data_IF_131523936134
#
_entry.id   IF_131523936134
#
_cell.length_a   1.000
_cell.length_b   1.000
_cell.length_c   1.000
_cell.angle_alpha   90.00
_cell.angle_beta   90.00
_cell.angle_gamma   90.00
#
_symmetry.space_group_name_H-M   'P 1'
#
loop_
_entity.id
_entity.type
_entity.pdbx_description
1 polymer ?
#
# COMPACT_ATOMS: atom_id res chain seq x y z
N UNK A 1 -0.60 -29.29 -35.20
CA UNK A 1 -0.35 -30.14 -33.95
C UNK A 1 0.99 -31.03 -33.39
N UNK A 2 1.04 -31.88 -34.48
CA UNK A 2 1.96 -32.63 -34.35
C UNK A 2 3.42 -31.78 -34.22
N UNK A 3 3.82 -31.08 -34.92
CA UNK A 3 5.32 -30.35 -34.51
C UNK A 3 5.10 -29.44 -33.56
N UNK A 4 3.55 -29.79 -32.69
CA UNK A 4 3.70 -28.78 -31.38
C UNK A 4 4.32 -29.75 -30.38
N UNK A 5 4.27 -31.17 -30.64
CA UNK A 5 4.41 -32.68 -29.80
C UNK A 5 5.76 -32.56 -29.91
N UNK A 6 6.43 -32.95 -31.08
CA UNK A 6 7.87 -33.11 -31.18
C UNK A 6 8.62 -32.26 -30.85
N UNK A 7 7.86 -30.54 -30.89
CA UNK A 7 9.15 -29.66 -30.04
C UNK A 7 8.81 -30.05 -28.90
N UNK A 8 7.33 -29.99 -28.06
CA UNK A 8 7.69 -30.13 -26.68
C UNK A 8 8.27 -31.38 -26.24
N UNK A 9 8.19 -32.60 -26.54
CA UNK A 9 8.92 -33.50 -26.54
C UNK A 9 10.40 -32.87 -26.15
N UNK A 10 11.39 -32.69 -27.34
CA UNK A 10 12.51 -32.60 -27.78
C UNK A 10 12.66 -31.39 -26.14
N UNK A 11 12.00 -30.48 -25.66
CA UNK A 11 11.65 -29.42 -24.96
C UNK A 11 12.27 -30.09 -23.33
N UNK A 12 11.15 -31.22 -23.92
CA UNK A 12 10.82 -31.90 -21.50
C UNK A 12 12.03 -32.80 -22.20
N UNK A 13 12.69 -33.51 -22.95
CA UNK A 13 13.77 -34.46 -22.91
C UNK A 13 15.33 -33.90 -22.58
N UNK A 14 15.33 -32.50 -23.18
CA UNK A 14 16.71 -31.21 -22.97
C UNK A 14 15.75 -30.99 -21.21
N UNK A 15 15.23 -31.03 -20.92
CA UNK A 15 14.64 -30.42 -19.62
C UNK A 15 15.45 -31.28 -18.28
N UNK A 16 15.04 -32.78 -18.89
CA UNK A 16 15.16 -33.95 -18.37
C UNK A 16 17.02 -34.30 -18.21
N UNK A 17 17.64 -34.13 -19.62
CA UNK A 17 18.59 -34.16 -19.43
C UNK A 17 19.77 -33.37 -18.46
N UNK A 18 19.89 -32.72 -18.74
CA UNK A 18 19.99 -31.47 -18.25
C UNK A 18 19.58 -31.05 -17.03
N UNK A 19 18.56 -31.07 -16.43
CA UNK A 19 17.84 -30.71 -15.20
C UNK A 19 18.94 -30.21 -13.79
N UNK A 20 19.72 -31.15 -13.62
CA UNK A 20 21.12 -30.58 -12.85
C UNK A 20 22.29 -30.10 -13.50
N UNK A 21 22.40 -29.82 -14.34
CA UNK A 21 23.54 -29.05 -14.93
C UNK A 21 23.83 -28.00 -15.22
N UNK A 22 24.77 -27.31 -14.39
CA UNK A 22 25.07 -26.07 -14.63
C UNK A 22 25.66 -25.34 -15.73
N UNK A 23 26.18 -26.38 -16.79
CA UNK A 23 26.72 -26.31 -17.99
C UNK A 23 25.75 -24.95 -18.69
N UNK A 24 26.80 -23.85 -19.25
CA UNK A 24 25.69 -22.99 -20.06
C UNK A 24 25.33 -23.13 -21.08
N UNK A 25 25.68 -24.34 -21.96
CA UNK A 25 25.50 -24.69 -23.03
C UNK A 25 23.83 -25.38 -22.85
N UNK A 26 23.98 -26.35 -21.91
CA UNK A 26 22.18 -27.09 -21.57
C UNK A 26 21.28 -25.94 -21.19
N UNK A 27 21.83 -24.90 -20.48
CA UNK A 27 20.67 -23.72 -20.10
C UNK A 27 20.46 -23.02 -21.46
N UNK A 28 21.46 -22.63 -22.02
CA UNK A 28 20.49 -22.00 -23.53
C UNK A 28 20.38 -23.12 -24.61
N UNK A 29 20.45 -24.00 -24.48
CA UNK A 29 19.89 -24.90 -25.43
C UNK A 29 18.05 -25.35 -24.82
N UNK A 30 17.97 -25.26 -23.79
CA UNK A 30 16.23 -25.50 -22.94
C UNK A 30 15.71 -24.09 -23.06
N UNK A 31 16.41 -23.08 -23.33
CA UNK A 31 16.19 -21.34 -22.93
C UNK A 31 15.53 -21.49 -24.80
N UNK A 32 16.34 -21.92 -25.28
CA UNK A 32 16.12 -21.24 -26.72
C UNK A 32 14.57 -22.58 -27.31
N UNK A 33 14.76 -23.76 -26.70
CA UNK A 33 13.52 -24.65 -27.03
C UNK A 33 12.18 -24.06 -26.70
N UNK A 34 12.35 -23.94 -25.05
CA UNK A 34 11.47 -23.07 -24.44
C UNK A 34 10.74 -21.97 -25.41
N UNK A 35 11.54 -21.05 -25.73
CA UNK A 35 10.92 -20.01 -26.86
C UNK A 35 10.89 -20.84 -28.08
N UNK A 36 11.19 -21.39 -28.86
CA UNK A 36 10.64 -22.20 -29.79
C UNK A 36 9.09 -23.01 -29.54
N UNK A 37 8.91 -23.65 -28.35
CA UNK A 37 7.73 -24.15 -28.17
C UNK A 37 6.80 -22.73 -28.08
N UNK A 38 6.67 -21.42 -27.04
CA UNK A 38 6.30 -20.89 -26.60
C UNK A 38 5.51 -20.21 -28.24
N UNK A 39 6.37 -19.69 -29.17
CA UNK A 39 6.18 -18.88 -30.50
C UNK A 39 5.39 -19.98 -31.09
N UNK A 40 5.68 -21.29 -31.11
CA UNK A 40 4.60 -22.30 -31.57
C UNK A 40 3.13 -22.08 -31.12
N UNK A 41 3.33 -22.28 -30.13
CA UNK A 41 1.76 -21.92 -29.04
C UNK A 41 1.20 -20.76 -29.82
N UNK A 42 1.95 -19.48 -29.62
CA UNK A 42 1.25 -18.16 -30.21
C UNK A 42 0.68 -18.12 -31.67
N UNK A 43 1.51 -18.83 -32.34
CA UNK A 43 1.26 -19.05 -33.56
C UNK A 43 -0.09 -19.49 -33.97
N UNK A 44 -0.32 -20.83 -33.60
CA UNK A 44 -1.18 -21.68 -33.20
C UNK A 44 -2.44 -20.71 -33.17
N UNK A 45 -2.42 -20.04 -31.68
CA UNK A 45 -3.55 -19.33 -30.83
C UNK A 45 -3.90 -18.12 -32.03
N UNK A 46 -2.65 -17.35 -32.56
CA UNK A 46 -3.12 -16.81 -33.68
C UNK A 46 -3.65 -16.92 -35.20
N UNK A 47 -3.72 -17.85 -35.89
CA UNK A 47 -4.10 -18.89 -36.88
C UNK A 47 -5.84 -19.63 -36.38
N UNK A 48 -5.81 -20.04 -35.12
CA UNK A 48 -6.99 -20.67 -34.48
C UNK A 48 -7.32 -19.61 -33.24
N UNK A 49 -8.08 -18.79 -33.31
CA UNK A 49 -8.28 -17.91 -32.28
C UNK A 49 -9.06 -18.86 -31.39
N UNK A 50 -10.11 -19.78 -31.54
CA UNK A 50 -11.05 -20.85 -31.21
C UNK A 50 -10.76 -21.83 -30.89
N UNK A 51 -9.50 -22.52 -30.98
CA UNK A 51 -9.02 -23.42 -30.57
C UNK A 51 -8.86 -23.29 -28.96
N UNK A 52 -9.86 -23.93 -28.36
CA UNK A 52 -9.95 -23.96 -27.37
C UNK A 52 -8.70 -25.48 -26.37
N UNK A 53 -8.31 -25.86 -26.97
CA UNK A 53 -7.45 -27.30 -26.25
C UNK A 53 -5.62 -26.68 -26.40
N UNK A 54 -5.69 -25.48 -27.12
CA UNK A 54 -4.04 -24.86 -27.57
C UNK A 54 -4.21 -23.99 -26.51
N UNK A 55 -4.85 -23.17 -25.66
CA UNK A 55 -5.53 -23.06 -24.66
C UNK A 55 -5.13 -23.82 -23.37
N UNK A 56 -5.57 -24.69 -23.18
CA UNK A 56 -5.76 -25.60 -22.36
C UNK A 56 -3.80 -26.50 -22.42
N UNK A 57 -3.41 -26.66 -23.51
CA UNK A 57 -1.92 -26.93 -23.29
C UNK A 57 -1.47 -26.31 -23.00
N UNK A 58 -1.39 -24.55 -23.66
CA UNK A 58 -0.19 -23.76 -23.23
C UNK A 58 -0.54 -23.31 -21.75
N UNK A 59 -1.55 -23.43 -21.02
CA UNK A 59 -1.51 -23.41 -19.31
C UNK A 59 -0.51 -24.85 -18.87
N UNK A 60 -1.07 -25.89 -19.01
CA UNK A 60 -0.35 -26.75 -19.19
C UNK A 60 1.20 -26.61 -18.58
N UNK A 61 1.39 -25.85 -19.74
CA UNK A 61 3.04 -25.81 -20.39
C UNK A 61 3.46 -24.43 -19.34
N UNK A 62 3.04 -23.79 -19.06
CA UNK A 62 3.26 -22.44 -17.45
C UNK A 62 3.08 -22.62 -16.23
N UNK A 63 2.26 -23.77 -15.87
CA UNK A 63 2.11 -24.66 -14.77
C UNK A 63 3.25 -25.22 -14.57
N UNK A 64 4.02 -25.77 -15.54
CA UNK A 64 4.86 -26.77 -15.56
C UNK A 64 6.33 -25.86 -15.27
N UNK A 65 6.19 -24.56 -15.81
CA UNK A 65 6.81 -23.63 -15.16
C UNK A 65 7.33 -22.77 -13.93
N UNK A 66 6.25 -23.17 -13.35
CA UNK A 66 5.73 -22.20 -11.98
C UNK A 66 5.62 -21.24 -12.39
N UNK A 67 5.32 -20.53 -13.78
CA UNK A 67 4.22 -19.28 -14.18
C UNK A 67 2.85 -19.29 -14.26
N UNK A 68 2.22 -19.07 -12.31
CA UNK A 68 1.21 -19.83 -12.25
C UNK A 68 0.26 -18.99 -13.14
N UNK A 69 0.68 -17.53 -12.73
CA UNK A 69 -0.75 -16.40 -13.62
C UNK A 69 -0.81 -16.70 -14.75
N UNK A 70 0.01 -17.12 -15.21
CA UNK A 70 0.50 -17.28 -16.82
C UNK A 70 -0.87 -18.61 -17.48
N UNK A 71 -0.38 -19.46 -16.14
CA UNK A 71 -1.22 -20.91 -16.50
C UNK A 71 -2.64 -20.40 -16.81
N UNK A 72 -3.07 -19.69 -15.26
CA UNK A 72 -4.44 -19.16 -14.70
C UNK A 72 -4.99 -18.43 -16.32
N UNK A 73 -4.59 -17.78 -16.27
CA UNK A 73 -5.20 -16.75 -17.51
C UNK A 73 -4.92 -17.77 -18.70
N UNK A 74 -4.47 -18.57 -19.23
CA UNK A 74 -4.53 -19.96 -20.19
C UNK A 74 -5.77 -20.35 -20.03
N UNK A 75 -5.75 -21.31 -18.75
CA UNK A 75 -7.07 -22.36 -18.69
C UNK A 75 -8.53 -21.75 -18.64
N UNK A 76 -8.29 -20.22 -18.37
CA UNK A 76 -9.44 -19.54 -18.19
C UNK A 76 -10.04 -19.31 -19.69
N UNK A 77 -8.72 -18.94 -20.49
CA UNK A 77 -9.05 -18.89 -21.80
C UNK A 77 -9.58 -20.14 -22.81
N UNK A 78 -9.21 -21.06 -22.71
CA UNK A 78 -9.49 -22.54 -22.92
C UNK A 78 -10.61 -22.84 -22.25
N UNK A 79 -11.32 -22.62 -21.23
CA UNK A 79 -12.96 -23.13 -20.63
C UNK A 79 -13.69 -21.95 -21.51
N UNK A 80 -13.46 -20.33 -21.37
CA UNK A 80 -14.24 -19.17 -22.61
C UNK A 80 -14.65 -19.84 -23.71
N UNK A 81 -13.15 -20.55 -24.23
CA UNK A 81 -12.89 -20.55 -25.50
C UNK A 81 -14.34 -22.21 -25.79
N UNK A 82 -14.06 -22.91 -25.13
CA UNK A 82 -14.75 -24.28 -25.31
C UNK A 82 -16.77 -23.99 -24.93
N UNK A 83 -16.81 -22.73 -24.23
CA UNK A 83 -18.46 -22.60 -23.71
C UNK A 83 -18.75 -21.52 -25.19
N UNK A 84 -17.91 -21.29 -26.17
CA UNK A 84 -18.34 -20.24 -27.38
C UNK A 84 -19.13 -21.68 -28.74
N UNK A 85 -19.83 -20.78 -29.54
CA UNK A 85 -20.34 -21.65 -29.88
C UNK A 85 -20.05 -21.93 -31.41
N UNK A 86 -18.87 -21.35 -31.79
CA UNK A 86 -17.90 -21.26 -32.90
C UNK A 86 -16.69 -21.94 -32.45
N UNK A 87 -16.55 -23.32 -31.21
CA UNK A 87 -14.93 -23.59 -31.20
C UNK A 87 -15.00 -24.60 -32.05
N UNK A 88 -13.11 -24.52 -32.46
CA UNK A 88 -12.58 -25.35 -33.30
C UNK A 88 -12.16 -26.70 -32.90
N UNK A 89 -11.53 -26.79 -31.68
CA UNK A 89 -11.23 -27.79 -31.02
C UNK A 89 -11.54 -27.80 -29.64
N UNK A 90 -13.01 -28.40 -29.34
CA UNK A 90 -13.45 -28.17 -27.85
C UNK A 90 -12.53 -29.32 -26.88
N UNK A 91 -12.77 -28.70 -25.69
CA UNK A 91 -12.20 -29.72 -24.52
C UNK A 91 -13.35 -30.75 -24.06
N UNK A 92 -12.52 -32.10 -23.34
CA UNK A 92 -13.12 -33.17 -23.12
C UNK A 92 -13.67 -32.62 -22.00
N UNK A 93 -14.54 -33.49 -21.52
CA UNK A 93 -15.29 -33.17 -19.98
C UNK A 93 -14.18 -33.58 -18.77
N UNK A 94 -13.54 -34.37 -19.01
CA UNK A 94 -11.77 -34.29 -18.14
C UNK A 94 -11.00 -33.18 -18.64
N UNK A 95 -10.95 -32.75 -19.28
CA UNK A 95 -9.99 -31.34 -19.28
C UNK A 95 -10.71 -30.27 -19.29
N UNK A 96 -12.16 -29.83 -19.16
CA UNK A 96 -12.88 -28.94 -18.84
C UNK A 96 -12.49 -29.33 -16.91
N UNK A 97 -12.59 -30.13 -16.20
CA UNK A 97 -12.43 -30.60 -14.66
C UNK A 97 -11.04 -30.31 -14.49
N UNK A 98 -9.91 -30.47 -14.83
CA UNK A 98 -9.06 -30.57 -15.25
C UNK A 98 -8.17 -29.17 -14.97
N UNK A 99 -9.17 -28.73 -15.88
CA UNK A 99 -8.72 -26.88 -16.37
C UNK A 99 -8.98 -26.40 -15.06
N UNK A 100 -10.02 -26.49 -14.04
CA UNK A 100 -10.47 -25.72 -13.10
C UNK A 100 -9.68 -26.01 -12.02
N UNK A 101 -9.60 -27.38 -11.66
CA UNK A 101 -8.52 -28.10 -10.93
C UNK A 101 -7.11 -27.70 -10.58
N UNK A 102 -6.20 -27.14 -11.97
CA UNK A 102 -5.56 -26.60 -12.24
C UNK A 102 -5.06 -25.23 -12.07
N UNK A 103 -6.65 -24.34 -12.36
CA UNK A 103 -6.59 -22.90 -11.65
C UNK A 103 -6.47 -23.27 -10.39
N UNK A 104 -7.28 -23.79 -9.36
CA UNK A 104 -7.17 -23.95 -8.01
C UNK A 104 -5.61 -24.39 -7.60
N UNK A 105 -5.08 -24.76 -8.05
CA UNK A 105 -3.66 -25.68 -7.72
C UNK A 105 -3.03 -24.03 -7.88
N UNK A 106 -2.89 -23.51 -9.51
CA UNK A 106 -2.14 -22.73 -9.39
C UNK A 106 -1.91 -21.39 -8.44
N UNK A 107 -3.58 -21.32 -8.29
CA UNK A 107 -4.06 -19.91 -7.18
C UNK A 107 -3.02 -20.17 -5.74
N UNK A 108 -3.05 -21.67 -5.21
CA UNK A 108 -2.48 -22.10 -4.10
C UNK A 108 -1.10 -21.96 -3.85
N UNK A 109 -0.15 -22.50 -5.61
CA UNK A 109 0.99 -21.73 -5.22
C UNK A 109 1.52 -20.38 -5.20
N UNK A 110 0.47 -19.34 -5.77
CA UNK A 110 0.95 -18.21 -5.76
C UNK A 110 0.58 -17.59 -4.51
N UNK A 111 -0.50 -17.97 -3.45
CA UNK A 111 -0.53 -17.69 -2.30
C UNK A 111 0.62 -18.09 -1.40
N UNK A 112 0.95 -19.55 -1.55
CA UNK A 112 2.26 -20.11 -0.58
C UNK A 112 3.61 -19.12 -0.83
N UNK A 113 3.24 -18.84 -2.13
CA UNK A 113 4.61 -17.81 -2.54
C UNK A 113 4.85 -16.83 -1.86
N UNK A 114 3.53 -15.74 -1.92
CA UNK A 114 3.13 -14.78 -1.06
C UNK A 114 3.81 -14.50 0.55
N UNK A 115 3.25 -15.64 1.27
CA UNK A 115 3.00 -15.88 2.33
C UNK A 115 4.45 -16.27 2.91
N UNK A 116 4.92 -17.47 2.10
CA UNK A 116 6.64 -17.52 2.50
C UNK A 116 7.57 -15.98 1.88
N UNK A 117 6.99 -14.62 1.06
CA UNK A 117 7.95 -13.55 1.27
C UNK A 117 7.09 -12.72 2.48
N UNK A 118 6.17 -13.13 2.98
CA UNK A 118 5.66 -12.24 4.00
C UNK A 118 6.44 -12.51 5.36
N UNK A 119 6.85 -13.89 5.14
CA UNK A 119 7.70 -14.40 6.40
C UNK A 119 9.22 -13.94 6.13
N UNK A 120 9.48 -13.78 5.08
CA UNK A 120 10.94 -13.37 4.77
C UNK A 120 11.26 -11.81 5.03
N UNK A 121 10.21 -11.26 4.98
CA UNK A 121 10.14 -9.77 5.22
C UNK A 121 10.22 -9.38 6.67
N UNK A 122 10.24 -10.57 7.60
CA UNK A 122 10.52 -9.75 9.65
C UNK A 122 9.54 -9.22 9.66
N UNK A 123 8.16 -9.68 9.86
CA UNK A 123 6.76 -9.38 10.10
C UNK A 123 6.98 -8.27 11.63
N UNK A 124 7.61 -8.28 12.34
CA UNK A 124 8.43 -8.40 13.77
C UNK A 124 8.67 -6.52 13.69
N UNK A 125 9.09 -5.55 12.75
CA UNK A 125 8.98 -4.18 12.20
C UNK A 125 8.06 -3.74 11.73
N UNK A 126 6.91 -4.76 11.00
CA UNK A 126 5.55 -4.18 10.20
C UNK A 126 4.28 -4.00 11.21
N UNK A 127 4.36 -4.44 12.47
CA UNK A 127 3.20 -4.35 13.68
C UNK A 127 1.90 -4.90 12.78
N UNK A 128 1.96 -6.16 11.81
CA UNK A 128 1.08 -6.77 11.03
C UNK A 128 0.49 -8.04 11.82
N UNK A 129 -0.54 -8.04 12.60
CA UNK A 129 -1.38 -9.00 12.96
C UNK A 129 -2.26 -9.92 12.37
N UNK A 130 -1.25 -11.12 11.70
CA UNK A 130 -2.38 -12.36 10.47
C UNK A 130 -2.86 -13.14 11.45
N UNK A 131 -3.23 -13.13 12.25
CA UNK A 131 -4.02 -14.01 13.15
C UNK A 131 -5.43 -14.52 12.29
N UNK A 132 -5.16 -15.70 12.18
CA UNK A 132 -5.86 -16.71 11.05
C UNK A 132 -6.53 -16.01 9.90
N UNK A 133 -5.73 -16.36 9.04
CA UNK A 133 -6.28 -16.39 7.40
C UNK A 133 -7.08 -17.81 7.04
N UNK A 134 -6.68 -18.48 7.98
CA UNK A 134 -7.26 -20.20 7.53
C UNK A 134 -9.24 -19.87 8.28
N UNK A 135 -9.80 -20.34 6.68
CA UNK A 135 -11.29 -20.15 7.18
C UNK A 135 -11.99 -19.01 6.98
N UNK A 136 -11.38 -17.86 6.23
CA UNK A 136 -12.11 -16.43 5.38
C UNK A 136 -11.99 -16.51 4.28
N UNK A 137 -13.13 -15.75 3.83
CA UNK A 137 -13.14 -15.96 2.22
C UNK A 137 -12.29 -14.53 1.67
N UNK A 138 -12.18 -14.92 0.26
CA UNK A 138 -11.50 -14.17 -0.25
C UNK A 138 -11.67 -12.56 0.04
N UNK A 139 -13.06 -12.23 -0.46
CA UNK A 139 -13.84 -10.83 0.15
C UNK A 139 -13.37 -10.17 1.62
N UNK A 140 -13.43 -11.04 2.35
CA UNK A 140 -13.16 -10.42 3.94
C UNK A 140 -12.09 -10.54 3.68
N UNK A 141 -11.02 -11.27 3.36
CA UNK A 141 -8.66 -11.31 3.08
C UNK A 141 -8.77 -9.83 2.68
N UNK A 142 -9.15 -9.53 1.53
CA UNK A 142 -9.50 -8.15 0.48
C UNK A 142 -9.66 -7.29 1.69
N UNK A 143 -10.37 -7.09 2.33
CA UNK A 143 -11.37 -6.11 3.31
C UNK A 143 -10.51 -5.85 4.03
N UNK A 144 -9.95 -6.93 4.92
CA UNK A 144 -8.77 -6.97 6.07
C UNK A 144 -7.93 -6.19 5.18
N UNK A 145 -7.34 -6.70 3.87
CA UNK A 145 -6.18 -5.42 3.78
C UNK A 145 -6.48 -4.51 3.34
N UNK A 146 -7.81 -4.07 2.57
CA UNK A 146 -8.05 -3.21 2.31
C UNK A 146 -7.84 -1.96 3.22
N UNK A 147 -8.72 -2.26 4.65
CA UNK A 147 -8.68 -1.67 5.72
C UNK A 147 -7.84 -1.62 6.97
N UNK A 148 -7.03 -2.42 6.97
CA UNK A 148 -5.66 -2.41 7.79
C UNK A 148 -4.57 -1.71 7.69
N UNK A 149 -4.28 -1.04 6.66
CA UNK A 149 -3.20 -0.29 6.07
C UNK A 149 -3.12 1.06 6.16
N UNK A 150 -3.75 1.90 6.82
CA UNK A 150 -3.94 3.34 7.08
C UNK A 150 -3.76 3.57 8.41
N UNK A 151 -2.65 3.25 8.91
CA UNK A 151 -2.45 3.57 10.47
C UNK A 151 -1.87 4.71 10.35
N UNK A 152 -2.03 6.00 10.55
CA UNK A 152 -1.89 7.41 11.16
C UNK A 152 -0.31 7.52 12.02
N UNK A 153 -0.11 7.64 11.96
CA UNK A 153 0.81 8.29 13.01
C UNK A 153 0.20 9.43 13.68
N UNK A 154 -0.45 9.35 15.05
CA UNK A 154 -0.87 10.85 15.70
C UNK A 154 0.14 10.74 17.14
N UNK A 155 -0.08 12.47 17.78
CA UNK A 155 0.77 12.71 19.24
C UNK A 155 -0.70 12.52 19.57
N UNK A 156 -1.07 12.13 20.44
CA UNK A 156 -1.80 12.33 21.62
C UNK A 156 -1.22 13.30 22.83
N UNK A 157 -1.25 14.12 23.61
CA UNK A 157 -0.93 14.88 24.65
C UNK A 157 0.61 14.80 24.73
N UNK A 158 1.16 14.66 23.63
CA UNK A 158 2.64 13.95 23.65
C UNK A 158 3.31 12.89 23.34
N UNK A 159 2.34 11.75 23.60
CA UNK A 159 2.84 10.41 23.33
C UNK A 159 2.22 10.32 21.64
N UNK A 160 3.40 9.82 21.66
CA UNK A 160 3.37 9.23 19.72
C UNK A 160 2.64 7.58 19.62
N UNK A 161 1.90 7.42 19.26
CA UNK A 161 1.15 6.23 18.39
C UNK A 161 0.44 5.99 17.47
N UNK A 162 0.67 4.78 17.28
CA UNK A 162 -0.86 4.15 16.35
C UNK A 162 -2.18 5.04 16.12
N UNK A 163 -2.76 4.89 14.74
CA UNK A 163 -4.21 5.42 14.78
C UNK A 163 -4.89 4.53 13.95
N UNK A 164 -5.93 4.02 14.24
CA UNK A 164 -6.18 3.14 12.85
C UNK A 164 -7.49 4.59 12.17
N UNK A 165 -7.64 3.83 10.92
CA UNK A 165 -8.77 4.60 10.09
C UNK A 165 -10.65 4.86 11.00
N UNK A 166 -10.64 4.36 11.44
CA UNK A 166 -12.11 4.09 12.52
C UNK A 166 -11.37 5.01 13.52
N UNK A 167 -10.49 4.92 14.67
CA UNK A 167 -10.20 5.78 15.41
C UNK A 167 -10.38 7.28 14.92
N UNK A 168 -9.55 7.30 13.69
CA UNK A 168 -9.33 9.18 13.12
C UNK A 168 -10.82 9.65 13.11
N UNK A 169 -11.42 8.43 12.21
CA UNK A 169 -13.00 8.89 11.88
C UNK A 169 -13.70 9.17 12.93
N UNK A 170 -13.76 8.67 14.70
CA UNK A 170 -14.29 9.06 15.98
C UNK A 170 -14.24 10.33 16.12
N UNK A 171 -12.89 10.30 16.21
CA UNK A 171 -12.41 12.23 16.29
C UNK A 171 -12.43 12.85 15.72
N UNK A 172 -12.71 13.08 13.89
CA UNK A 172 -13.10 13.31 12.91
C UNK A 172 -14.47 13.66 13.36
N UNK A 173 -15.60 12.80 13.89
CA UNK A 173 -17.15 13.50 14.16
C UNK A 173 -17.00 13.91 15.32
N UNK A 174 -16.23 14.01 16.25
CA UNK A 174 -16.07 14.42 17.86
C UNK A 174 -16.24 13.85 18.49
N UNK A 175 -16.37 12.33 18.39
CA UNK A 175 -17.26 11.82 19.78
C UNK A 175 -15.75 11.53 20.94
N UNK A 176 -14.62 12.37 21.09
CA UNK A 176 -13.60 12.36 21.84
C UNK A 176 -13.90 13.64 22.85
N UNK A 177 -15.63 14.25 23.20
CA UNK A 177 -15.48 15.14 23.92
C UNK A 177 -14.95 17.02 22.87
N UNK A 178 -13.91 17.80 23.92
CA UNK A 178 -13.31 18.53 23.80
C UNK A 178 -12.24 18.53 23.13
N UNK A 179 -11.49 17.49 22.90
CA UNK A 179 -10.66 17.05 22.27
C UNK A 179 -10.04 18.25 21.21
N UNK A 180 -8.78 18.60 20.98
CA UNK A 180 -8.34 19.30 19.71
C UNK A 180 -7.64 18.63 18.58
N UNK A 181 -8.05 18.10 17.54
CA UNK A 181 -7.90 17.54 16.22
C UNK A 181 -6.94 18.56 15.42
N UNK A 182 -5.93 17.79 15.22
CA UNK A 182 -5.02 18.45 13.82
C UNK A 182 -4.95 17.70 12.82
N UNK A 183 -5.66 17.72 11.87
CA UNK A 183 -5.31 16.87 10.94
C UNK A 183 -4.46 16.79 9.85
N UNK A 184 -3.04 16.30 9.25
CA UNK A 184 -2.42 16.47 8.27
C UNK A 184 -2.74 15.65 6.99
N UNK A 185 -3.82 14.65 7.26
CA UNK A 185 -4.77 13.15 6.25
C UNK A 185 -4.87 14.21 5.01
N UNK A 186 -5.92 15.06 5.18
CA UNK A 186 -6.90 15.01 4.24
C UNK A 186 -5.42 16.55 3.14
N UNK A 187 -6.30 17.12 2.02
CA UNK A 187 -5.62 17.89 0.87
C UNK A 187 -5.59 19.01 1.95
N UNK A 188 -6.32 19.43 3.04
CA UNK A 188 -6.19 20.63 3.49
C UNK A 188 -6.17 20.50 5.04
N UNK A 189 -5.07 21.26 5.17
CA UNK A 189 -5.14 20.67 6.80
C UNK A 189 -6.23 21.52 7.78
N UNK A 190 -6.63 21.12 8.56
CA UNK A 190 -7.29 21.65 9.53
C UNK A 190 -7.24 21.11 11.08
N UNK A 191 -8.46 22.27 11.96
CA UNK A 191 -7.98 22.30 13.06
C UNK A 191 -9.64 22.02 13.82
N UNK A 192 -10.28 20.99 14.19
CA UNK A 192 -11.25 20.55 14.76
C UNK A 192 -11.16 20.54 16.36
N UNK A 193 -12.59 21.11 16.79
CA UNK A 193 -12.07 21.13 18.32
C UNK A 193 -14.20 20.34 18.77
N UNK A 194 -13.72 19.19 19.17
CA UNK A 194 -14.83 18.36 19.61
C UNK A 194 -15.92 17.82 19.01
N UNK A 195 -16.85 18.46 18.75
CA UNK A 195 -18.45 18.34 17.82
C UNK A 195 -17.90 19.81 16.69
N UNK A 196 -17.32 20.38 17.12
CA UNK A 196 -17.64 21.60 15.82
C UNK A 196 -17.11 21.17 14.56
N UNK A 197 -17.09 22.45 13.71
CA UNK A 197 -17.09 22.27 12.53
C UNK A 197 -15.30 22.58 12.47
N UNK A 198 -15.16 21.38 11.46
CA UNK A 198 -13.53 21.95 11.14
C UNK A 198 -13.43 23.01 10.48
N UNK A 199 -12.10 23.83 11.02
CA UNK A 199 -11.91 25.25 10.53
C UNK A 199 -10.44 24.88 10.04
N UNK A 200 -10.64 24.96 8.15
CA UNK A 200 -9.56 24.87 7.41
C UNK A 200 -8.23 25.95 7.72
N UNK A 201 -6.61 25.44 7.71
CA UNK A 201 -5.66 26.30 7.23
C UNK A 201 -5.26 26.62 5.82
N UNK A 202 -5.15 27.94 5.04
CA UNK A 202 -4.51 27.64 3.50
C UNK A 202 -3.16 27.16 4.48
N UNK A 203 -2.67 26.84 2.73
CA UNK A 203 -0.99 25.69 2.34
C UNK A 203 -0.25 26.63 3.15
N UNK A 204 0.37 27.96 3.28
CA UNK A 204 0.93 28.45 4.02
C UNK A 204 0.84 28.51 5.36
N UNK A 205 -0.16 28.57 5.63
CA UNK A 205 -0.48 28.22 7.48
C UNK A 205 -0.51 27.49 8.45
N UNK A 206 -0.98 25.74 7.05
CA UNK A 206 -0.66 24.89 7.32
C UNK A 206 0.89 24.14 7.51
N UNK A 207 1.61 24.60 6.65
CA UNK A 207 2.96 24.31 6.30
C UNK A 207 3.97 24.66 7.57
N UNK A 208 3.58 26.38 8.05
CA UNK A 208 4.25 27.16 9.61
C UNK A 208 3.92 26.08 10.72
N UNK A 209 2.82 25.71 10.91
CA UNK A 209 1.80 24.86 11.90
C UNK A 209 2.66 23.53 11.46
N UNK A 210 2.80 22.69 10.34
CA UNK A 210 3.47 21.65 10.60
C UNK A 210 4.64 22.09 11.44
N UNK A 211 5.14 22.59 10.46
CA UNK A 211 7.23 23.25 11.11
C UNK A 211 6.78 23.06 12.58
N UNK A 212 5.91 24.26 13.59
CA UNK A 212 6.16 24.29 14.39
C UNK A 212 5.53 23.35 15.68
N UNK A 213 4.60 22.05 15.06
CA UNK A 213 4.43 20.67 15.76
C UNK A 213 5.03 20.13 15.58
N UNK A 214 6.02 19.88 14.38
CA UNK A 214 6.76 18.50 14.47
C UNK A 214 8.18 19.05 15.12
N UNK A 215 8.77 20.50 15.35
CA UNK A 215 10.03 20.76 16.44
C UNK A 215 9.43 20.31 17.84
N UNK A 216 7.80 21.29 18.05
CA UNK A 216 7.67 21.08 19.58
C UNK A 216 7.59 19.40 20.06
N UNK A 217 6.57 18.71 19.44
CA UNK A 217 6.42 17.06 19.15
C UNK A 217 8.44 16.33 19.25
N UNK A 218 9.11 17.04 18.55
CA UNK A 218 10.34 16.73 18.33
C UNK A 218 11.30 16.83 20.18
N UNK A 219 11.25 18.09 20.22
CA UNK A 219 12.41 18.53 21.09
C UNK A 219 11.38 19.69 21.98
N UNK A 220 10.05 19.40 22.89
CA UNK A 220 9.29 20.21 23.45
C UNK A 220 8.84 21.68 23.54
N UNK A 221 9.63 22.15 22.34
CA UNK A 221 9.74 23.73 22.58
C UNK A 221 10.47 23.77 20.63
N UNK A 222 9.61 24.77 19.99
CA UNK A 222 10.18 25.66 18.70
C UNK A 222 11.10 26.79 19.16
N UNK A 223 12.38 27.34 18.57
CA UNK A 223 12.75 28.44 19.03
C UNK A 223 12.52 29.36 17.81
N UNK A 224 12.98 30.68 17.87
CA UNK A 224 12.96 31.80 17.14
C UNK A 224 13.73 31.43 15.90
N UNK A 225 15.03 31.35 16.34
CA UNK A 225 15.84 30.97 15.14
C UNK A 225 15.85 29.14 14.65
N UNK A 226 14.88 28.38 15.15
CA UNK A 226 14.63 27.03 14.11
C UNK A 226 13.56 27.39 13.41
N UNK A 227 12.45 28.82 13.44
CA UNK A 227 11.80 29.51 12.67
C UNK A 227 12.24 29.81 11.57
N UNK A 228 13.15 30.97 12.04
CA UNK A 228 14.25 31.80 11.13
C UNK A 228 15.40 30.74 10.22
N UNK A 229 15.80 29.13 10.32
CA UNK A 229 15.88 28.30 9.73
C UNK A 229 15.32 28.48 7.87
N UNK A 230 14.20 27.64 8.58
CA UNK A 230 13.36 27.26 7.43
C UNK A 230 12.44 28.63 6.59
N UNK A 231 12.19 30.00 7.32
CA UNK A 231 12.05 30.91 6.65
C UNK A 231 12.86 32.43 7.25
N UNK A 232 13.90 32.24 6.21
CA UNK A 232 14.85 33.29 6.25
C UNK A 232 14.10 34.83 6.39
N UNK A 233 13.22 35.33 6.34
CA UNK A 233 12.96 36.44 5.67
C UNK A 233 11.86 36.39 7.18
N UNK A 234 11.44 35.59 7.72
CA UNK A 234 10.55 35.58 8.73
C UNK A 234 10.83 36.71 10.11
N UNK A 235 9.93 37.84 10.61
CA UNK A 235 10.46 38.43 11.73
C UNK A 235 9.35 38.11 12.82
N UNK A 236 9.54 38.21 14.29
CA UNK A 236 9.27 37.90 15.41
C UNK A 236 7.54 37.98 15.49
N UNK A 237 7.59 39.52 14.44
CA UNK A 237 6.04 39.51 14.53
C UNK A 237 5.30 38.93 13.74
N UNK A 238 5.87 38.51 12.55
CA UNK A 238 5.19 37.52 11.35
C UNK A 238 4.88 35.79 12.00
N UNK A 239 6.10 35.45 12.96
CA UNK A 239 5.59 34.52 13.90
C UNK A 239 4.87 34.38 14.53
N UNK A 240 4.53 36.05 15.72
CA UNK A 240 3.67 35.81 16.15
C UNK A 240 1.81 35.99 15.70
N UNK A 241 2.15 36.50 14.50
CA UNK A 241 0.92 36.63 13.76
C UNK A 241 0.59 35.30 13.33
N UNK A 242 1.40 34.40 12.80
CA UNK A 242 1.00 32.83 12.74
C UNK A 242 0.25 32.46 13.73
N UNK A 243 1.16 32.27 14.96
CA UNK A 243 0.48 31.69 16.23
C UNK A 243 -1.17 32.25 16.55
N UNK A 244 -1.13 33.85 16.44
CA UNK A 244 -2.52 34.38 16.85
C UNK A 244 -3.51 33.73 15.57
N UNK A 245 -2.94 33.56 14.46
CA UNK A 245 -4.05 32.97 13.24
C UNK A 245 -4.04 31.53 13.82
N UNK A 246 -3.82 30.93 14.40
CA UNK A 246 -3.77 29.39 14.27
C UNK A 246 -4.48 29.38 15.68
N UNK A 247 -4.29 29.76 16.67
CA UNK A 247 -5.19 30.07 17.88
C UNK A 247 -6.34 30.84 17.71
N UNK A 248 -6.65 31.61 16.88
CA UNK A 248 -7.85 32.08 16.44
C UNK A 248 -8.98 30.72 15.95
N UNK A 249 -8.55 29.59 15.43
CA UNK A 249 -9.24 28.27 14.86
C UNK A 249 -10.06 27.75 16.06
N UNK A 250 -9.65 27.88 17.64
CA UNK A 250 -10.34 27.43 18.48
C UNK A 250 -10.45 28.69 19.56
N UNK A 251 -10.85 29.72 19.09
CA UNK A 251 -11.07 30.72 20.26
C UNK A 251 -12.75 30.46 20.75
N UNK A 252 -13.55 29.97 19.23
CA UNK A 252 -15.02 29.81 20.18
C UNK A 252 -14.92 29.20 21.14
N UNK A 253 -13.87 28.24 20.94
CA UNK A 253 -14.08 27.04 22.49
C UNK A 253 -13.55 27.60 23.65
N UNK A 254 -13.17 28.78 23.90
CA UNK A 254 -12.21 29.08 24.68
C UNK A 254 -10.54 28.43 24.99
N UNK A 255 -10.70 27.48 23.91
CA UNK A 255 -9.21 26.77 24.23
C UNK A 255 -8.10 27.76 23.54
N UNK A 256 -6.52 27.20 23.13
CA UNK A 256 -5.82 27.62 22.47
C UNK A 256 -4.62 26.18 22.76
N UNK A 257 -4.12 26.55 20.91
CA UNK A 257 -3.17 25.31 20.77
C UNK A 257 -1.98 25.85 20.99
N UNK A 258 -1.20 27.32 20.89
CA UNK A 258 0.03 27.96 21.08
C UNK A 258 0.12 28.70 21.91
N UNK A 259 0.86 28.31 22.80
CA UNK A 259 1.48 29.54 23.97
C UNK A 259 1.66 30.69 23.09
N UNK A 260 0.98 32.18 23.49
CA UNK A 260 1.80 33.44 22.45
C UNK A 260 2.68 34.15 23.75
N UNK A 261 3.76 33.81 23.99
CA UNK A 261 4.95 33.93 24.98
C UNK A 261 4.81 35.71 24.62
N UNK A 262 4.73 36.28 26.04
CA UNK A 262 5.14 37.61 26.36
C UNK A 262 6.93 37.63 26.37
N UNK A 263 7.54 39.37 25.85
CA UNK A 263 8.50 39.10 25.62
C UNK A 263 8.85 40.12 27.07
N UNK A 264 9.76 40.03 27.67
CA UNK A 264 10.41 40.39 28.43
C UNK A 264 11.23 41.87 28.44
N UNK A 265 11.38 42.90 29.22
CA UNK A 265 11.96 44.34 28.62
C UNK A 265 13.23 43.82 28.11
N UNK A 266 13.96 42.67 29.39
CA UNK A 266 15.54 42.39 28.94
C UNK A 266 15.01 40.91 27.96
N UNK A 267 14.83 40.21 27.10
CA UNK A 267 14.59 39.57 26.03
C UNK A 267 13.42 40.38 25.33
N UNK A 268 13.94 40.89 24.14
CA UNK A 268 13.10 41.52 23.21
C UNK A 268 12.10 40.56 22.66
N UNK A 269 12.36 39.04 22.64
CA UNK A 269 12.01 38.20 21.83
C UNK A 269 11.61 37.45 22.32
N UNK A 270 10.50 36.16 23.06
CA UNK A 270 10.43 34.84 23.48
C UNK A 270 11.63 33.78 22.50
N UNK A 271 12.02 33.07 23.30
CA UNK A 271 13.17 32.53 22.80
C UNK A 271 12.46 31.14 22.54
N UNK A 272 10.70 30.76 23.53
CA UNK A 272 10.50 29.70 22.78
C UNK A 272 9.53 29.14 22.69
N UNK A 273 8.78 28.75 21.75
CA UNK A 273 7.06 28.60 21.33
C UNK A 273 6.80 27.08 22.14
N UNK A 274 5.31 27.15 22.66
CA UNK A 274 5.56 25.63 23.23
C UNK A 274 4.08 25.74 22.56
N UNK A 275 3.33 24.64 22.95
CA UNK A 275 1.70 23.70 23.30
C UNK A 275 1.15 24.97 24.23
N UNK A 276 -0.05 25.24 24.33
CA UNK A 276 -1.14 25.53 25.09
C UNK A 276 -1.75 24.55 25.35
N UNK A 277 -1.92 23.72 24.64
CA UNK A 277 -2.78 22.74 24.33
C UNK A 277 -2.40 21.32 25.41
N UNK A 278 -3.68 20.94 26.65
CA UNK A 278 -3.17 19.77 27.31
C UNK A 278 -4.58 18.90 26.62
N UNK A 279 -5.30 18.98 25.83
CA UNK A 279 -6.17 17.87 25.35
C UNK A 279 -6.23 17.78 23.92
N UNK A 280 -5.07 17.16 23.46
CA UNK A 280 -5.12 17.21 21.46
C UNK A 280 -4.51 16.14 20.74
N UNK A 281 -4.86 16.12 19.70
CA UNK A 281 -4.09 14.75 19.05
C UNK A 281 -3.87 15.92 17.90
N UNK A 282 -2.69 15.42 17.11
CA UNK A 282 -2.43 15.65 15.92
C UNK A 282 -1.85 14.82 15.27
N UNK A 283 -2.35 14.40 13.66
CA UNK A 283 -2.25 13.12 13.39
C UNK A 283 -1.90 13.05 11.63
N UNK A 284 -0.51 12.47 11.40
CA UNK A 284 0.01 12.63 10.10
C UNK A 284 0.22 11.13 9.50
N UNK A 285 0.04 11.46 7.62
CA UNK A 285 0.67 9.96 7.07
C UNK A 285 1.40 9.36 7.36
N UNK A 286 1.55 8.58 7.70
CA UNK A 286 2.91 7.18 7.88
C UNK A 286 4.17 7.46 7.30
N UNK A 287 3.62 7.36 5.73
CA UNK A 287 4.43 7.79 4.52
C UNK A 287 4.80 9.40 4.80
N UNK A 288 4.86 10.55 6.00
CA UNK A 288 5.41 12.02 6.03
C UNK A 288 6.52 11.72 6.79
N UNK A 289 6.60 10.33 7.65
CA UNK A 289 8.19 10.68 8.65
C UNK A 289 8.29 9.59 8.17
N UNK A 290 8.99 8.67 7.11
CA UNK A 290 9.60 7.64 6.66
C UNK A 290 11.00 8.38 6.39
N UNK A 291 12.11 8.72 7.02
CA UNK A 291 13.45 8.52 7.21
C UNK A 291 14.39 7.06 6.30
#
# INVERSE_FOLDING_TARGET
>A
MERLRQTKYEYERLRADYEHDEDRIGRQAIKQREKALRDQFREIIQHDKKNAEVHYRYGYFWMEKGEYLNAITNFEKALRKNDSSNVTFPLEKAQEIKAHMFIGYCAGQLVKHSLAKVNELNVEEAQFDFGEIEGKSLDEVLDMLKYQSEHYLAFHNGEKRSLSLEEYLKFKAGDYGDVILISFIESEVFIKVGPHNPKALNVGLGEKLRLILEKILKNGVITYDDFRMEYPNANWRAVNQTMTRINQRVRESGLRILEIPEGTFQERYPQKIQLAATNYIVVFRQSDFAE
#
